data_IF_921748903600
#
_entry.id   IF_921748903600
#
_cell.length_a   1.000
_cell.length_b   1.000
_cell.length_c   1.000
_cell.angle_alpha   90.00
_cell.angle_beta   90.00
_cell.angle_gamma   90.00
#
_symmetry.space_group_name_H-M   'P 1'
#
loop_
_entity.id
_entity.type
_entity.pdbx_description
1 polymer ?
#
# COMPACT_ATOMS: atom_id res chain seq x y z
N UNK A 1 -7.24 -16.93 -53.39
CA UNK A 1 -5.78 -18.06 -54.35
C UNK A 1 -5.03 -17.61 -53.27
N UNK A 2 -4.42 -19.24 -52.83
CA UNK A 2 -3.51 -19.53 -52.11
C UNK A 2 -2.18 -18.69 -52.19
N UNK A 3 -1.15 -18.65 -51.20
CA UNK A 3 0.24 -19.65 -51.23
C UNK A 3 0.64 -19.00 -49.90
N UNK A 4 0.94 -20.30 -48.73
CA UNK A 4 1.43 -20.51 -47.48
C UNK A 4 3.08 -20.05 -47.59
N UNK A 5 3.68 -19.59 -46.72
CA UNK A 5 5.44 -19.88 -46.13
C UNK A 5 5.39 -19.86 -44.90
N UNK A 6 5.35 -21.27 -44.73
CA UNK A 6 6.66 -21.40 -42.68
C UNK A 6 7.63 -21.20 -43.12
N UNK A 7 8.19 -20.85 -41.75
CA UNK A 7 9.20 -21.02 -41.96
C UNK A 7 9.32 -21.02 -39.87
N UNK A 8 9.51 -22.32 -38.90
CA UNK A 8 10.02 -22.27 -38.44
C UNK A 8 11.72 -22.52 -37.70
N UNK A 9 11.83 -21.49 -36.91
CA UNK A 9 13.53 -21.63 -36.07
C UNK A 9 13.25 -21.70 -34.99
N UNK A 10 14.02 -22.85 -34.49
CA UNK A 10 13.96 -23.30 -33.36
C UNK A 10 15.67 -22.77 -32.94
N UNK A 11 15.75 -22.34 -31.39
CA UNK A 11 16.66 -21.76 -30.97
C UNK A 11 16.69 -21.84 -29.30
N UNK A 12 17.06 -23.31 -28.79
CA UNK A 12 17.25 -22.99 -27.11
C UNK A 12 19.02 -22.68 -27.11
N UNK A 13 18.60 -21.91 -25.95
CA UNK A 13 19.91 -21.85 -25.29
C UNK A 13 19.54 -21.60 -23.51
N UNK A 14 19.62 -22.76 -23.16
CA UNK A 14 19.92 -22.72 -21.80
C UNK A 14 21.64 -22.75 -21.30
N UNK A 15 21.39 -21.53 -20.43
CA UNK A 15 22.68 -20.78 -20.11
C UNK A 15 22.49 -20.98 -18.26
N UNK A 16 22.97 -22.47 -17.77
CA UNK A 16 23.21 -22.46 -16.62
C UNK A 16 24.09 -21.27 -16.20
N UNK A 17 23.94 -20.51 -15.18
CA UNK A 17 24.82 -19.86 -14.39
C UNK A 17 25.21 -20.11 -13.10
N UNK A 18 26.17 -20.94 -12.91
CA UNK A 18 26.84 -21.17 -11.81
C UNK A 18 26.93 -20.53 -10.38
N UNK A 19 26.14 -20.75 -9.03
CA UNK A 19 26.40 -20.22 -8.20
C UNK A 19 27.50 -20.43 -7.02
N UNK A 20 28.65 -19.13 -7.25
CA UNK A 20 29.66 -19.13 -6.66
C UNK A 20 29.14 -18.53 -4.76
N UNK A 21 29.30 -19.69 -4.26
CA UNK A 21 29.48 -19.04 -2.62
C UNK A 21 30.65 -17.87 -2.04
N UNK A 22 30.73 -17.32 -2.09
CA UNK A 22 31.70 -16.10 -1.24
C UNK A 22 31.84 -16.45 0.13
N UNK A 23 32.21 -17.36 0.78
CA UNK A 23 32.33 -16.91 2.70
C UNK A 23 33.04 -15.85 3.13
N UNK A 24 32.23 -15.05 3.71
CA UNK A 24 33.02 -13.69 4.53
C UNK A 24 33.10 -13.87 5.62
N UNK A 25 34.38 -13.31 6.32
CA UNK A 25 34.83 -13.34 7.53
C UNK A 25 33.67 -12.87 8.36
N UNK A 26 34.14 -13.36 9.35
CA UNK A 26 33.47 -13.33 10.66
C UNK A 26 33.79 -11.80 11.66
N UNK A 27 33.17 -10.95 11.89
CA UNK A 27 33.74 -9.73 12.70
C UNK A 27 33.72 -9.58 14.06
N UNK A 28 34.53 -9.92 14.77
CA UNK A 28 34.26 -9.27 16.58
C UNK A 28 33.63 -8.34 17.01
N UNK A 29 32.83 -8.36 17.79
CA UNK A 29 32.28 -7.12 18.38
C UNK A 29 33.30 -7.00 19.40
N UNK A 30 33.62 -5.42 19.91
CA UNK A 30 34.39 -5.13 21.09
C UNK A 30 33.29 -4.07 21.35
N UNK A 31 32.82 -4.24 22.82
CA UNK A 31 32.37 -2.96 23.49
C UNK A 31 33.18 -2.33 24.15
N UNK A 32 33.38 -1.21 24.38
CA UNK A 32 34.47 0.14 24.48
C UNK A 32 33.40 0.38 26.01
N UNK A 33 33.58 0.34 27.11
CA UNK A 33 32.79 1.16 28.24
C UNK A 33 33.43 2.22 28.19
N UNK A 34 32.96 3.63 28.63
CA UNK A 34 33.36 5.03 28.49
C UNK A 34 32.75 5.18 30.45
N UNK A 35 33.70 5.11 30.99
CA UNK A 35 32.92 5.46 32.94
C UNK A 35 33.51 7.17 33.19
N UNK A 36 32.07 8.03 33.15
CA UNK A 36 32.67 8.73 34.63
C UNK A 36 33.55 10.27 33.76
N UNK A 37 33.40 11.08 34.37
CA UNK A 37 32.69 11.55 36.75
C UNK A 37 31.80 12.88 35.93
N UNK A 38 30.92 12.99 36.46
CA UNK A 38 30.69 13.47 38.00
C UNK A 38 30.89 14.80 38.67
N UNK A 39 29.97 15.21 39.27
CA UNK A 39 29.93 16.55 39.86
C UNK A 39 29.59 18.06 39.60
N UNK A 40 28.93 18.87 39.58
CA UNK A 40 28.34 19.09 41.25
C UNK A 40 27.10 19.51 41.20
N UNK A 41 26.44 19.66 42.41
CA UNK A 41 25.40 20.46 42.46
C UNK A 41 24.84 21.69 42.98
N UNK A 42 23.61 22.29 42.58
CA UNK A 42 23.27 23.26 43.98
C UNK A 42 21.98 23.33 43.76
N UNK A 43 20.87 23.06 44.88
CA UNK A 43 19.89 22.47 45.66
C UNK A 43 18.88 23.60 45.57
N UNK A 44 17.57 23.36 45.97
CA UNK A 44 16.38 24.23 46.53
C UNK A 44 15.30 24.83 45.51
N UNK A 45 14.35 24.98 46.14
CA UNK A 45 13.53 24.62 47.36
C UNK A 45 11.99 24.72 47.10
N UNK A 46 11.23 23.41 47.57
CA UNK A 46 9.68 23.68 47.94
C UNK A 46 8.94 24.12 47.57
N UNK A 47 8.04 23.09 47.00
CA UNK A 47 6.47 23.42 47.24
C UNK A 47 5.48 22.56 47.02
N UNK A 48 4.81 21.78 47.14
CA UNK A 48 3.34 20.88 46.77
C UNK A 48 2.42 22.20 47.49
N UNK A 49 1.21 21.59 46.62
CA UNK A 49 0.06 21.39 47.58
C UNK A 49 -0.79 20.00 46.54
N UNK A 50 -1.32 19.53 47.41
CA UNK A 50 -2.17 18.13 47.38
C UNK A 50 -3.93 18.65 47.34
N UNK A 51 -4.48 17.98 46.17
CA UNK A 51 -6.23 18.00 46.26
C UNK A 51 -6.51 17.05 45.46
N UNK A 52 -6.68 15.77 45.81
CA UNK A 52 -8.16 15.46 46.06
C UNK A 52 -9.62 15.75 45.60
N UNK A 53 -10.21 14.45 45.06
CA UNK A 53 -11.21 14.55 44.39
C UNK A 53 -11.80 13.87 43.05
N UNK A 54 -12.01 13.18 42.15
CA UNK A 54 -13.13 12.24 43.27
C UNK A 54 -13.53 11.54 41.69
N UNK A 55 -13.36 10.06 42.07
CA UNK A 55 -14.05 8.91 41.22
C UNK A 55 -15.32 8.44 41.69
N UNK A 56 -16.26 9.47 40.32
CA UNK A 56 -17.76 8.89 40.30
C UNK A 56 -18.01 7.72 39.64
N UNK A 57 -18.15 6.54 39.73
CA UNK A 57 -18.91 5.83 39.15
C UNK A 57 -20.74 6.43 38.82
N UNK A 58 -20.68 6.37 38.12
CA UNK A 58 -22.51 6.85 37.83
C UNK A 58 -22.80 4.82 37.10
N UNK A 59 -23.37 4.49 38.00
CA UNK A 59 -24.00 3.60 37.03
C UNK A 59 -25.68 4.36 37.13
N UNK A 60 -26.50 3.40 35.91
CA UNK A 60 -27.63 3.11 35.70
C UNK A 60 -28.64 4.32 35.20
N UNK A 61 -28.75 4.74 33.89
CA UNK A 61 -29.79 4.30 33.65
C UNK A 61 -29.87 3.71 31.63
N UNK A 62 -29.56 2.65 31.57
CA UNK A 62 -30.33 2.60 30.61
C UNK A 62 -31.60 2.41 30.04
N UNK A 63 -31.98 3.29 29.60
CA UNK A 63 -33.43 3.33 28.78
C UNK A 63 -32.72 2.89 26.93
N UNK A 64 -33.57 1.43 27.38
CA UNK A 64 -33.51 0.48 26.28
C UNK A 64 -34.96 0.77 24.99
N UNK A 65 -34.37 1.69 24.37
CA UNK A 65 -35.05 1.71 22.72
C UNK A 65 -34.96 1.04 21.67
N UNK A 66 -35.44 -0.41 21.96
CA UNK A 66 -34.72 -1.61 21.37
C UNK A 66 -35.82 -1.83 19.73
N UNK A 67 -35.64 -0.66 18.96
CA UNK A 67 -36.16 -0.19 17.84
C UNK A 67 -34.77 0.09 16.49
N UNK A 68 -33.67 0.07 16.66
CA UNK A 68 -32.48 1.08 15.95
C UNK A 68 -31.86 -0.53 15.18
N UNK A 69 -31.93 -1.54 15.84
CA UNK A 69 -30.81 -3.05 15.22
C UNK A 69 -31.54 -3.48 14.66
N UNK A 70 -32.75 -3.74 13.77
CA UNK A 70 -33.53 -3.89 12.81
C UNK A 70 -33.10 -3.62 11.70
N UNK A 71 -33.19 -2.22 11.72
CA UNK A 71 -32.66 -1.18 10.37
C UNK A 71 -31.33 -1.56 10.06
N UNK A 72 -30.68 -1.24 10.97
CA UNK A 72 -28.88 -1.37 11.05
C UNK A 72 -28.70 -3.02 10.29
N UNK A 73 -29.35 -4.02 10.88
CA UNK A 73 -29.22 -5.38 10.20
C UNK A 73 -29.34 -5.53 8.68
N UNK A 74 -30.51 -4.84 8.37
CA UNK A 74 -31.29 -5.15 7.10
C UNK A 74 -30.16 -4.24 6.04
N UNK A 75 -29.60 -3.24 6.42
CA UNK A 75 -28.93 -2.15 5.84
C UNK A 75 -27.41 -2.64 5.53
N UNK A 76 -27.08 -3.61 6.63
CA UNK A 76 -25.80 -4.26 6.75
C UNK A 76 -26.08 -5.53 5.53
N UNK A 77 -26.90 -6.46 5.44
CA UNK A 77 -26.98 -7.30 4.71
C UNK A 77 -26.82 -6.57 3.30
N UNK A 78 -27.40 -5.93 2.92
CA UNK A 78 -27.73 -4.91 1.44
C UNK A 78 -26.06 -4.95 1.33
N UNK A 79 -25.86 -3.77 1.93
CA UNK A 79 -24.22 -3.55 1.91
C UNK A 79 -23.13 -4.84 1.36
N UNK A 80 -23.53 -6.05 2.14
CA UNK A 80 -23.14 -6.91 2.09
C UNK A 80 -22.99 -8.13 0.93
N UNK A 81 -24.19 -7.74 0.63
CA UNK A 81 -24.98 -8.52 -1.00
C UNK A 81 -24.29 -7.93 -1.87
N UNK A 82 -24.48 -6.48 -1.83
CA UNK A 82 -23.56 -5.38 -3.22
C UNK A 82 -22.01 -5.83 -3.38
N UNK A 83 -22.05 -5.84 -2.46
CA UNK A 83 -19.96 -5.84 -1.60
C UNK A 83 -19.54 -7.62 -2.63
N UNK A 84 -20.58 -8.33 -1.99
CA UNK A 84 -20.29 -9.79 -2.53
C UNK A 84 -20.43 -10.07 -4.52
N UNK A 85 -21.44 -8.63 -4.52
CA UNK A 85 -21.34 -8.67 -6.67
C UNK A 85 -20.62 -7.77 -6.94
N UNK A 86 -19.98 -7.05 -6.47
CA UNK A 86 -18.81 -5.91 -6.91
C UNK A 86 -17.41 -7.02 -7.20
N UNK A 87 -17.53 -7.91 -6.05
CA UNK A 87 -16.04 -9.14 -5.54
C UNK A 87 -16.33 -10.23 -6.91
N UNK A 88 -17.41 -10.67 -7.02
CA UNK A 88 -17.96 -11.72 -8.45
C UNK A 88 -17.65 -11.12 -9.46
N UNK A 89 -17.82 -9.73 -9.84
CA UNK A 89 -17.70 -9.32 -11.21
C UNK A 89 -16.18 -9.05 -11.45
N UNK A 90 -15.11 -8.38 -10.27
CA UNK A 90 -14.14 -8.67 -10.46
C UNK A 90 -13.50 -9.49 -10.77
N UNK A 91 -13.82 -10.90 -9.92
CA UNK A 91 -13.00 -12.08 -9.78
C UNK A 91 -13.26 -12.75 -11.26
N UNK A 92 -14.94 -12.95 -11.91
CA UNK A 92 -15.30 -13.08 -13.29
C UNK A 92 -13.86 -12.57 -14.61
N UNK A 93 -14.21 -11.29 -14.00
CA UNK A 93 -13.26 -10.65 -15.39
C UNK A 93 -11.79 -10.65 -14.82
N UNK A 94 -11.06 -11.09 -14.00
CA UNK A 94 -9.86 -11.28 -14.05
C UNK A 94 -9.71 -13.02 -14.43
N UNK A 95 -10.57 -13.34 -13.96
CA UNK A 95 -10.52 -15.14 -14.92
C UNK A 95 -10.97 -15.21 -16.39
N UNK A 96 -11.33 -14.52 -17.02
CA UNK A 96 -11.43 -14.20 -18.81
C UNK A 96 -10.27 -13.98 -18.96
N UNK A 97 -9.30 -15.15 -19.00
CA UNK A 97 -7.89 -15.09 -19.78
C UNK A 97 -8.10 -14.10 -21.35
N UNK A 98 -9.34 -14.24 -21.81
CA UNK A 98 -9.05 -13.80 -23.12
C UNK A 98 -8.61 -11.70 -22.90
N UNK A 99 -8.99 -11.05 -21.53
CA UNK A 99 -8.54 -10.02 -21.52
C UNK A 99 -7.22 -10.13 -21.13
N UNK A 100 -6.71 -9.22 -22.19
CA UNK A 100 -5.21 -9.28 -21.67
C UNK A 100 -4.34 -8.03 -20.66
N UNK A 101 -5.92 -7.26 -20.57
CA UNK A 101 -4.83 -6.46 -19.52
C UNK A 101 -6.18 -5.55 -18.84
N UNK A 102 -5.83 -5.15 -18.02
CA UNK A 102 -6.58 -4.78 -16.49
C UNK A 102 -7.19 -3.26 -16.79
N UNK A 103 -6.88 -2.55 -17.59
CA UNK A 103 -6.90 -1.23 -18.19
C UNK A 103 -8.91 -1.71 -19.23
N UNK A 104 -8.64 -2.55 -20.11
CA UNK A 104 -9.65 -3.41 -20.34
C UNK A 104 -10.45 -3.55 -20.11
N UNK A 105 -10.59 -4.20 -18.75
CA UNK A 105 -11.12 -5.00 -17.52
C UNK A 105 -12.07 -3.53 -17.46
N UNK A 106 -11.44 -3.17 -17.11
CA UNK A 106 -11.64 -1.62 -16.64
C UNK A 106 -12.87 -0.75 -16.87
N UNK A 107 -12.38 -0.46 -18.12
CA UNK A 107 -13.41 -0.03 -19.26
C UNK A 107 -14.36 -1.08 -19.49
N UNK A 108 -14.58 -1.98 -19.34
CA UNK A 108 -15.95 -2.84 -20.13
C UNK A 108 -16.23 -2.69 -18.41
N UNK A 109 -15.70 -3.08 -16.95
CA UNK A 109 -16.72 -2.88 -16.04
C UNK A 109 -17.13 -1.42 -15.63
N UNK A 110 -17.38 -0.43 -16.02
CA UNK A 110 -17.42 0.93 -16.23
C UNK A 110 -18.76 0.75 -17.05
N UNK A 111 -18.50 -0.05 -18.50
CA UNK A 111 -20.03 -0.02 -19.27
C UNK A 111 -21.04 -0.93 -18.48
N UNK A 112 -20.63 -2.35 -18.21
CA UNK A 112 -21.57 -3.39 -16.73
C UNK A 112 -22.03 -2.49 -15.66
N UNK A 113 -21.43 -1.30 -15.54
CA UNK A 113 -22.22 -0.92 -14.26
C UNK A 113 -23.78 -0.69 -14.07
N UNK A 114 -23.96 -0.50 -14.95
CA UNK A 114 -25.62 -0.43 -15.62
C UNK A 114 -26.53 -1.46 -15.76
N UNK A 115 -26.04 -2.58 -16.35
CA UNK A 115 -26.20 -4.13 -16.29
C UNK A 115 -26.29 -4.50 -14.73
N UNK A 116 -25.58 -4.68 -13.95
CA UNK A 116 -25.41 -5.13 -12.81
C UNK A 116 -26.27 -4.14 -11.53
N UNK A 117 -26.53 -3.03 -11.59
CA UNK A 117 -27.17 -2.17 -11.22
C UNK A 117 -26.47 -1.82 -9.72
N UNK A 118 -25.02 -1.63 -9.93
CA UNK A 118 -24.06 -1.23 -8.77
C UNK A 118 -22.94 -0.25 -9.24
N UNK A 119 -22.78 0.37 -8.97
CA UNK A 119 -21.56 1.30 -8.93
C UNK A 119 -20.18 1.09 -8.50
N UNK A 120 -19.16 1.03 -9.03
CA UNK A 120 -18.09 1.03 -8.53
C UNK A 120 -16.97 2.48 -8.16
N UNK A 121 -16.98 2.38 -6.57
CA UNK A 121 -16.03 3.33 -6.60
C UNK A 121 -14.50 3.56 -7.11
N UNK A 122 -14.09 4.46 -6.87
CA UNK A 122 -12.33 4.40 -6.20
C UNK A 122 -11.73 3.45 -5.24
N UNK A 123 -12.52 3.66 -3.99
CA UNK A 123 -12.62 2.85 -2.77
C UNK A 123 -12.23 1.31 -2.94
N UNK A 124 -13.19 1.28 -3.84
CA UNK A 124 -13.31 -0.29 -4.44
C UNK A 124 -12.63 -0.92 -5.47
N UNK A 125 -11.70 -0.18 -6.22
CA UNK A 125 -10.93 -0.28 -7.03
C UNK A 125 -9.58 -0.54 -6.18
N UNK A 126 -9.30 0.44 -5.03
CA UNK A 126 -7.89 0.72 -4.37
C UNK A 126 -8.05 -0.78 -3.55
N UNK A 127 -9.20 -1.48 -2.60
CA UNK A 127 -9.29 -2.37 -2.38
C UNK A 127 -8.92 -3.72 -2.92
N UNK A 128 -9.21 -3.86 -4.29
CA UNK A 128 -9.13 -4.69 -5.34
C UNK A 128 -7.47 -4.95 -5.46
N UNK A 129 -7.10 -3.44 -5.67
CA UNK A 129 -5.37 -3.54 -6.46
C UNK A 129 -4.88 -3.47 -4.51
N UNK A 130 -4.98 -3.38 -3.81
CA UNK A 130 -4.06 -3.71 -2.50
C UNK A 130 -4.84 -5.55 -2.14
N UNK A 131 -5.55 -5.82 -2.85
CA UNK A 131 -5.81 -7.17 -2.26
C UNK A 131 -5.21 -8.27 -3.54
N UNK A 132 -4.97 -7.52 -4.71
CA UNK A 132 -3.74 -8.20 -5.48
C UNK A 132 -2.31 -7.75 -5.65
N UNK A 133 -2.11 -6.61 -5.06
CA UNK A 133 -0.64 -6.43 -4.44
C UNK A 133 0.04 -7.56 -3.19
N UNK A 134 -1.28 -7.96 -2.80
CA UNK A 134 -1.12 -8.91 -1.39
C UNK A 134 -0.52 -10.39 -1.80
N UNK A 135 -1.72 -10.84 -3.06
CA UNK A 135 -1.43 -11.80 -3.70
C UNK A 135 -0.40 -12.34 -4.57
N UNK A 136 0.67 -10.91 -4.65
CA UNK A 136 1.78 -11.15 -5.43
C UNK A 136 1.64 -10.64 -6.79
N UNK A 137 0.73 -10.08 -7.40
CA UNK A 137 0.23 -9.72 -8.76
C UNK A 137 -0.07 -8.38 -8.69
N UNK A 138 1.85 -7.99 -8.31
CA UNK A 138 1.83 -6.40 -8.47
C UNK A 138 1.86 -5.72 -9.63
N UNK A 139 2.19 -6.48 -10.58
CA UNK A 139 1.78 -5.72 -12.09
C UNK A 139 0.14 -5.65 -11.87
N UNK A 140 -0.25 -6.06 -11.94
CA UNK A 140 -2.15 -6.12 -12.32
C UNK A 140 -2.51 -4.80 -11.29
N UNK A 141 -1.95 -4.99 -9.78
CA UNK A 141 -2.21 -3.62 -9.10
C UNK A 141 -1.74 -2.71 -9.48
N UNK A 142 -0.77 -2.45 -10.05
CA UNK A 142 -0.12 -1.47 -10.91
C UNK A 142 -1.00 -0.63 -11.81
N UNK A 143 -1.24 -1.69 -12.77
CA UNK A 143 -2.19 -1.19 -13.98
C UNK A 143 -3.75 -0.73 -13.62
N UNK A 144 -4.04 -0.95 -12.63
CA UNK A 144 -5.45 -0.15 -11.87
C UNK A 144 -5.09 0.80 -11.40
N UNK A 145 -3.89 1.17 -10.75
CA UNK A 145 -3.68 2.66 -10.15
C UNK A 145 -3.24 3.40 -11.45
N UNK A 146 -2.52 3.10 -12.25
CA UNK A 146 -2.26 3.62 -13.68
C UNK A 146 -3.64 3.53 -14.09
N UNK A 147 -4.52 2.99 -14.89
CA UNK A 147 -5.60 3.35 -15.04
C UNK A 147 -6.83 4.50 -14.26
N UNK A 148 -6.61 4.79 -12.39
CA UNK A 148 -6.91 5.81 -11.56
C UNK A 148 -6.61 7.04 -11.97
N UNK A 149 -5.01 7.22 -12.47
CA UNK A 149 -4.37 8.12 -12.86
C UNK A 149 -4.83 8.42 -13.71
N UNK A 150 -5.05 7.71 -15.21
CA UNK A 150 -5.55 8.54 -16.51
C UNK A 150 -7.29 8.75 -16.38
N UNK A 151 -7.86 8.28 -15.29
CA UNK A 151 -8.70 8.81 -14.68
C UNK A 151 -9.19 10.07 -13.79
N UNK A 152 -7.84 11.08 -13.58
CA UNK A 152 -7.80 12.17 -13.16
C UNK A 152 -7.93 11.81 -11.77
N UNK A 153 -7.92 10.88 -11.01
CA UNK A 153 -8.99 10.33 -9.77
C UNK A 153 -7.49 10.82 -8.56
N UNK A 154 -8.01 11.48 -8.07
CA UNK A 154 -7.10 12.12 -6.88
C UNK A 154 -6.69 10.99 -6.16
N UNK A 155 -5.57 10.99 -5.37
CA UNK A 155 -5.17 9.82 -4.36
C UNK A 155 -5.01 10.52 -2.61
N UNK A 156 -5.53 9.47 -2.14
CA UNK A 156 -5.58 10.27 -0.72
C UNK A 156 -3.59 10.02 -0.39
N UNK A 157 -2.72 10.20 0.86
CA UNK A 157 -1.70 10.12 1.18
C UNK A 157 -1.47 8.86 1.29
N UNK A 158 -2.32 7.75 1.94
CA UNK A 158 -2.84 6.67 1.96
C UNK A 158 -2.16 5.83 0.83
N UNK A 159 -3.04 5.84 -0.42
CA UNK A 159 -3.12 5.34 -1.91
C UNK A 159 -2.28 5.84 -2.73
N UNK A 160 -1.54 7.10 -2.44
CA UNK A 160 -0.35 7.13 -2.99
C UNK A 160 0.77 6.49 -2.13
N UNK A 161 0.47 6.39 -1.25
CA UNK A 161 2.10 5.38 -0.88
C UNK A 161 1.83 3.36 -0.97
N UNK A 162 0.56 3.14 -1.29
CA UNK A 162 0.31 2.34 -2.08
C UNK A 162 0.91 2.21 -3.45
N UNK A 163 0.59 3.51 -4.24
CA UNK A 163 1.10 2.93 -5.82
C UNK A 163 2.57 3.40 -5.90
N UNK A 164 3.08 4.49 -5.01
CA UNK A 164 4.59 4.46 -4.99
C UNK A 164 5.33 2.74 -4.42
N UNK A 165 4.96 2.10 -3.80
CA UNK A 165 5.17 0.79 -3.38
C UNK A 165 5.06 0.05 -4.48
N UNK A 166 3.94 0.23 -5.05
CA UNK A 166 3.32 -0.67 -6.52
C UNK A 166 4.49 -0.36 -7.79
N UNK A 167 4.87 1.00 -7.77
CA UNK A 167 6.01 1.27 -8.96
C UNK A 167 7.38 0.76 -8.70
N UNK A 168 7.82 0.63 -7.26
CA UNK A 168 8.92 0.33 -7.03
C UNK A 168 8.95 -1.54 -7.66
N UNK A 169 7.91 -2.27 -6.98
CA UNK A 169 7.85 -3.40 -7.37
C UNK A 169 7.70 -4.20 -8.52
N UNK A 170 7.33 -3.06 -9.47
CA UNK A 170 7.18 -3.76 -10.55
C UNK A 170 7.71 -2.87 -12.00
N UNK A 171 8.54 -1.48 -11.74
CA UNK A 171 9.60 -1.13 -12.22
C UNK A 171 11.11 -0.59 -11.75
N UNK A 172 10.97 0.26 -10.82
CA UNK A 172 12.48 0.44 -9.94
C UNK A 172 11.97 1.31 -8.73
N UNK A 173 12.99 1.61 -8.34
CA UNK A 173 12.85 2.21 -7.07
C UNK A 173 13.14 3.94 -7.58
N UNK A 174 14.05 4.07 -8.35
CA UNK A 174 14.51 5.22 -9.25
C UNK A 174 12.73 5.86 -9.51
N UNK A 175 12.12 5.35 -10.49
CA UNK A 175 10.83 5.64 -10.97
C UNK A 175 9.60 6.15 -10.00
N UNK A 176 9.67 5.17 -8.35
CA UNK A 176 8.88 5.75 -7.63
C UNK A 176 9.48 6.71 -7.06
N UNK A 177 10.91 6.99 -6.75
CA UNK A 177 11.27 8.35 -6.26
C UNK A 177 10.72 9.19 -7.12
N UNK A 178 11.31 9.06 -8.93
CA UNK A 178 10.66 10.26 -9.39
C UNK A 178 8.75 10.65 -9.49
N UNK A 179 7.91 9.75 -9.58
CA UNK A 179 6.78 9.38 -9.81
C UNK A 179 6.60 10.58 -8.08
N UNK A 180 7.01 10.48 -6.86
CA UNK A 180 6.57 10.95 -5.92
C UNK A 180 6.81 12.35 -6.06
N UNK A 181 8.28 12.42 -6.75
CA UNK A 181 8.85 14.33 -6.70
C UNK A 181 7.42 14.93 -7.64
N UNK A 182 6.94 14.14 -8.55
CA UNK A 182 6.17 14.66 -9.88
C UNK A 182 5.17 15.15 -8.84
N UNK A 183 4.51 14.46 -7.97
CA UNK A 183 3.17 14.28 -7.02
C UNK A 183 3.38 15.37 -6.27
N UNK A 184 4.61 15.43 -5.16
CA UNK A 184 4.69 16.00 -4.17
C UNK A 184 5.71 16.93 -4.69
N UNK A 185 5.90 18.46 -5.32
CA UNK A 185 7.23 18.93 -5.94
C UNK A 185 8.04 19.40 -4.47
N UNK A 186 7.04 19.97 -3.65
CA UNK A 186 7.40 20.85 -2.46
C UNK A 186 7.46 20.26 -1.01
N UNK A 187 7.93 18.73 -0.98
CA UNK A 187 7.86 17.70 -0.50
C UNK A 187 9.14 18.22 0.99
N UNK A 188 9.08 18.27 2.11
CA UNK A 188 9.75 18.30 2.89
C UNK A 188 9.95 17.13 4.01
N UNK A 189 11.05 17.02 3.63
CA UNK A 189 11.53 15.19 4.24
C UNK A 189 11.97 15.48 5.66
N UNK A 190 12.46 17.16 6.26
CA UNK A 190 11.89 17.17 7.44
C UNK A 190 11.13 17.46 8.47
N UNK A 191 9.89 17.82 7.45
CA UNK A 191 8.34 17.49 8.29
C UNK A 191 7.71 16.16 8.24
N UNK A 192 7.89 15.37 9.26
CA UNK A 192 6.74 14.42 9.67
C UNK A 192 5.86 14.33 9.89
N UNK A 193 4.80 15.83 9.70
CA UNK A 193 3.88 15.81 9.30
C UNK A 193 3.19 16.15 8.15
N UNK A 194 4.17 16.24 7.23
CA UNK A 194 3.73 16.38 6.03
C UNK A 194 2.72 15.50 5.42
N UNK A 195 2.06 16.10 4.34
CA UNK A 195 0.47 14.71 4.42
C UNK A 195 1.19 13.79 3.51
N UNK A 196 2.27 13.74 2.55
CA UNK A 196 2.56 12.51 1.96
C UNK A 196 3.75 11.53 2.48
N UNK A 197 3.53 12.07 3.93
CA UNK A 197 5.20 10.95 4.89
C UNK A 197 4.65 10.09 4.68
N UNK A 198 3.33 9.23 4.76
CA UNK A 198 3.21 7.60 4.32
C UNK A 198 4.31 6.92 3.15
N UNK A 199 3.81 7.81 2.03
CA UNK A 199 4.24 7.15 0.72
C UNK A 199 6.19 7.82 0.72
N UNK A 200 6.96 8.78 1.45
CA UNK A 200 7.93 8.69 1.53
C UNK A 200 8.92 7.68 2.55
N UNK A 201 8.11 7.20 3.54
CA UNK A 201 8.49 6.21 4.36
C UNK A 201 8.32 4.79 3.94
N UNK A 202 7.43 4.51 3.16
CA UNK A 202 7.40 3.38 1.83
C UNK A 202 8.78 3.56 1.10
N UNK A 203 8.77 4.53 0.28
CA UNK A 203 10.55 4.98 -0.53
C UNK A 203 11.32 4.91 0.21
N UNK A 204 11.45 5.33 1.74
CA UNK A 204 12.79 5.09 2.53
C UNK A 204 12.78 3.34 3.17
N UNK A 205 11.61 2.70 3.08
CA UNK A 205 12.17 1.50 3.56
C UNK A 205 12.41 0.59 2.52
N UNK A 206 11.94 1.13 1.08
CA UNK A 206 12.70 0.26 0.24
C UNK A 206 13.78 0.27 -0.53
N UNK A 207 14.32 1.61 -0.08
CA UNK A 207 15.88 2.31 -0.19
C UNK A 207 16.46 1.26 0.90
N UNK A 208 16.17 1.52 2.22
CA UNK A 208 17.00 0.42 3.14
C UNK A 208 16.92 -1.06 2.66
N UNK A 209 16.03 -1.53 1.83
CA UNK A 209 15.59 -3.17 1.98
C UNK A 209 16.38 -3.28 0.93
N UNK A 210 16.59 -2.65 -0.82
CA UNK A 210 17.56 -2.68 -1.79
C UNK A 210 19.06 -3.16 -1.47
N UNK A 211 19.47 -2.45 -0.60
CA UNK A 211 20.83 -2.23 -0.16
C UNK A 211 21.56 -1.94 -1.21
N UNK A 212 21.19 -0.84 -1.87
CA UNK A 212 21.53 0.44 -2.69
C UNK A 212 22.37 1.48 -2.43
N UNK A 213 23.08 1.33 -1.48
CA UNK A 213 23.86 2.29 -0.76
C UNK A 213 25.10 2.49 -1.92
N UNK A 214 26.02 1.49 -2.55
CA UNK A 214 26.56 2.15 -3.21
C UNK A 214 26.54 2.50 -4.58
N UNK A 215 25.66 3.04 -5.14
CA UNK A 215 25.59 3.95 -6.50
C UNK A 215 24.73 5.44 -6.34
N UNK A 216 24.46 5.71 -5.62
CA UNK A 216 24.05 6.88 -5.50
C UNK A 216 24.34 8.32 -4.66
N UNK A 217 25.63 8.17 -4.67
CA UNK A 217 26.72 9.27 -3.85
C UNK A 217 27.74 9.47 -5.06
#
# INVERSE_FOLDING_TARGET
>A
MYLRRFLLVSSSHLSHRVCSRVAGPARKRTCTTISGPALASVEASVAAPSSAAGFKAVSLLSTSDGSSDSAKKEKAKEAAKTQRKKRNMFEEQLENRRVTRVKQTLNALRRREKEYGVSITQADLVRWARRLDKDGKHHHAYEMFEWMEEKKMTFSPSELATFVGLIEKTKDLGEAFAYFKKADPDFDNMDVKSKNWPAYKVLMKCYCDSGVHARFV
#
